data_IF_727591370293
#
_entry.id   IF_727591370293
#
_cell.length_a   1.000
_cell.length_b   1.000
_cell.length_c   1.000
_cell.angle_alpha   90.00
_cell.angle_beta   90.00
_cell.angle_gamma   90.00
#
_symmetry.space_group_name_H-M   'P 1'
#
loop_
_entity.id
_entity.type
_entity.pdbx_description
1 polymer ?
#
# COMPACT_ATOMS: atom_id res chain seq x y z
N UNK A 1 -1.28 34.62 6.26
CA UNK A 1 -1.69 33.65 7.64
C UNK A 1 -2.29 35.47 8.39
N UNK A 2 -3.43 34.77 8.34
CA UNK A 2 -4.73 36.20 8.75
C UNK A 2 -4.59 36.74 10.10
N UNK A 3 -4.02 35.33 11.36
CA UNK A 3 -3.96 34.84 12.49
C UNK A 3 -5.80 35.09 12.98
N UNK A 4 -6.22 35.01 12.24
CA UNK A 4 -8.14 34.59 12.33
C UNK A 4 -8.68 33.55 13.92
N UNK A 5 -7.61 32.36 14.25
CA UNK A 5 -7.88 31.18 14.81
C UNK A 5 -6.67 30.95 16.06
N UNK A 6 -7.01 30.43 16.85
CA UNK A 6 -5.68 29.89 17.99
C UNK A 6 -5.00 28.80 17.03
N UNK A 7 -3.76 28.61 17.28
CA UNK A 7 -2.93 27.58 16.52
C UNK A 7 -3.69 25.76 17.01
N UNK A 8 -4.23 26.39 18.22
CA UNK A 8 -4.60 24.78 18.52
C UNK A 8 -6.00 24.47 18.03
N UNK A 9 -7.35 25.94 17.74
CA UNK A 9 -8.42 25.61 17.11
C UNK A 9 -7.75 25.19 15.13
N UNK A 10 -6.97 26.01 14.86
CA UNK A 10 -6.51 25.30 13.60
C UNK A 10 -6.16 23.92 13.17
N UNK A 11 -5.42 23.32 14.06
CA UNK A 11 -4.87 21.89 14.68
C UNK A 11 -6.26 20.97 14.75
N UNK A 12 -7.18 21.26 15.32
CA UNK A 12 -8.16 20.61 15.39
C UNK A 12 -9.70 20.57 14.39
N UNK A 13 -9.35 21.49 13.88
CA UNK A 13 -10.43 22.22 12.73
C UNK A 13 -9.32 21.13 11.41
N UNK A 14 -8.19 21.40 11.25
CA UNK A 14 -6.98 20.64 10.25
C UNK A 14 -7.68 19.24 10.52
N UNK A 15 -7.34 18.84 11.57
CA UNK A 15 -7.28 17.00 11.74
C UNK A 15 -8.47 16.35 11.71
N UNK A 16 -9.72 17.10 11.71
CA UNK A 16 -10.96 16.79 11.47
C UNK A 16 -11.06 15.96 9.66
N UNK A 17 -10.96 16.38 8.51
CA UNK A 17 -10.91 15.89 7.75
C UNK A 17 -9.59 14.84 7.29
N UNK A 18 -8.53 15.11 7.69
CA UNK A 18 -7.66 13.76 7.95
C UNK A 18 -7.95 12.72 8.18
N UNK A 19 -8.84 12.66 9.55
CA UNK A 19 -8.97 11.71 10.62
C UNK A 19 -10.19 10.97 9.83
N UNK A 20 -10.98 11.42 9.31
CA UNK A 20 -11.80 11.08 8.40
C UNK A 20 -11.47 10.08 7.46
N UNK A 21 -11.15 10.77 6.21
CA UNK A 21 -9.77 10.19 5.52
C UNK A 21 -9.46 8.65 5.91
N UNK A 22 -8.54 8.83 6.51
CA UNK A 22 -7.62 7.69 7.57
C UNK A 22 -8.47 6.70 7.91
N UNK A 23 -9.59 6.63 8.30
CA UNK A 23 -10.77 5.85 9.07
C UNK A 23 -11.24 4.91 8.13
N UNK A 24 -11.85 6.09 6.53
CA UNK A 24 -12.35 5.61 5.37
C UNK A 24 -11.73 4.11 5.20
N UNK A 25 -9.84 4.73 5.44
CA UNK A 25 -8.73 3.62 4.23
C UNK A 25 -8.31 2.40 5.26
N UNK A 26 -8.55 2.48 6.58
CA UNK A 26 -8.38 1.70 7.80
C UNK A 26 -9.38 0.99 7.81
N UNK A 27 -8.60 -0.81 7.61
CA UNK A 27 -9.58 -1.83 8.14
C UNK A 27 -10.17 -1.73 9.77
N UNK A 28 -10.95 -2.31 9.74
CA UNK A 28 -11.91 -2.34 11.18
C UNK A 28 -11.31 -3.17 12.32
N UNK A 29 -10.39 -3.98 11.44
CA UNK A 29 -9.66 -5.24 12.48
C UNK A 29 -8.42 -4.28 13.19
N UNK A 30 -7.75 -3.52 12.16
CA UNK A 30 -6.47 -2.84 12.69
C UNK A 30 -6.61 -1.43 13.44
N UNK A 31 -7.98 -1.32 13.07
CA UNK A 31 -8.60 0.24 14.33
C UNK A 31 -8.76 -0.54 15.35
N UNK A 32 -9.66 -1.57 15.44
CA UNK A 32 -9.51 -2.21 16.78
C UNK A 32 -8.49 -2.84 17.77
N UNK A 33 -7.68 -3.26 17.26
CA UNK A 33 -6.53 -3.53 17.82
C UNK A 33 -5.96 -2.36 18.14
N UNK A 34 -5.74 -1.62 17.80
CA UNK A 34 -5.11 0.35 18.52
C UNK A 34 -5.80 0.59 19.35
N UNK A 35 -7.44 0.48 19.27
CA UNK A 35 -8.42 0.58 20.66
C UNK A 35 -8.31 0.02 21.70
N UNK A 36 -7.97 -1.67 21.33
CA UNK A 36 -7.59 -2.18 22.30
C UNK A 36 -6.68 -2.11 23.53
N UNK A 37 -5.64 -1.90 22.76
CA UNK A 37 -4.33 -1.61 23.01
C UNK A 37 -3.95 -0.08 23.94
N UNK A 38 -4.84 0.65 23.28
CA UNK A 38 -5.23 2.37 24.06
C UNK A 38 -5.94 2.33 24.94
N UNK A 39 -6.67 1.15 25.72
CA UNK A 39 -8.18 1.01 25.91
C UNK A 39 -8.87 2.23 26.40
N UNK A 40 -9.00 2.43 24.91
CA UNK A 40 -9.99 3.45 24.88
C UNK A 40 -11.24 3.56 24.74
N UNK A 41 -12.20 4.17 25.66
CA UNK A 41 -13.67 3.73 25.87
C UNK A 41 -14.22 3.24 24.01
N UNK A 42 -14.84 2.26 24.17
CA UNK A 42 -15.78 2.16 23.07
C UNK A 42 -16.77 2.84 22.64
N UNK A 43 -17.38 3.71 23.28
CA UNK A 43 -18.33 5.07 23.31
C UNK A 43 -17.40 6.23 22.53
N UNK A 44 -16.31 6.00 22.26
CA UNK A 44 -15.55 7.11 21.45
C UNK A 44 -16.22 7.07 19.80
N UNK A 45 -16.92 7.88 19.28
CA UNK A 45 -17.99 8.44 17.84
C UNK A 45 -16.06 8.04 17.27
N UNK A 46 -16.16 7.07 16.49
CA UNK A 46 -15.22 7.18 15.03
C UNK A 46 -14.65 8.50 14.50
N UNK A 47 -15.40 9.77 14.76
CA UNK A 47 -15.22 11.10 14.66
C UNK A 47 -14.02 11.47 15.27
N UNK A 48 -14.67 11.22 16.45
CA UNK A 48 -13.42 11.54 17.72
C UNK A 48 -12.04 10.90 18.23
N UNK A 49 -12.22 9.56 17.46
CA UNK A 49 -11.09 9.32 17.69
C UNK A 49 -9.52 10.05 18.16
N UNK A 50 -8.97 9.82 19.04
CA UNK A 50 -7.28 10.09 18.75
C UNK A 50 -6.37 9.92 17.68
N UNK A 51 -5.95 10.85 17.29
CA UNK A 51 -5.23 10.68 16.44
C UNK A 51 -3.79 10.03 16.06
N UNK A 52 -3.61 9.49 17.81
CA UNK A 52 -2.47 8.30 18.19
C UNK A 52 -3.08 7.01 17.81
N UNK A 53 -3.95 6.83 17.99
CA UNK A 53 -4.95 5.59 17.60
C UNK A 53 -5.11 5.46 16.16
N UNK A 54 -5.56 6.91 15.39
CA UNK A 54 -5.84 6.42 13.99
C UNK A 54 -4.69 6.32 12.88
N UNK A 55 -3.67 7.48 13.30
CA UNK A 55 -2.90 7.60 12.68
C UNK A 55 -1.78 5.65 12.73
N UNK A 56 -1.44 5.17 14.07
CA UNK A 56 -0.57 4.19 13.49
C UNK A 56 -1.74 3.10 12.89
N UNK A 57 -3.15 2.65 13.23
CA UNK A 57 -3.65 1.91 12.74
C UNK A 57 -4.07 1.83 11.11
N UNK A 58 -4.06 3.06 10.30
CA UNK A 58 -4.09 3.40 9.13
C UNK A 58 -3.11 2.89 8.27
N UNK A 59 -1.71 3.03 9.39
CA UNK A 59 -0.09 2.56 8.53
C UNK A 59 -0.03 1.58 8.63
N UNK A 60 -0.54 0.88 9.01
CA UNK A 60 -0.55 -0.69 9.32
C UNK A 60 -1.58 -1.24 8.37
N UNK A 61 -2.44 -1.15 8.20
CA UNK A 61 -3.63 -0.94 6.95
C UNK A 61 -3.32 -0.82 5.80
N UNK A 62 -2.71 0.47 5.20
CA UNK A 62 -2.02 0.91 4.21
C UNK A 62 -0.74 -0.17 3.83
N UNK A 63 -0.06 -0.34 4.74
CA UNK A 63 1.56 -1.36 4.82
C UNK A 63 0.52 -2.75 4.17
N UNK A 64 -0.33 -3.38 4.49
CA UNK A 64 -0.65 -4.40 4.37
C UNK A 64 -1.69 -4.54 3.12
N UNK A 65 -2.46 -3.60 2.43
CA UNK A 65 -2.51 -3.22 1.06
C UNK A 65 -1.82 -2.77 0.09
N UNK A 66 -0.77 -2.49 0.97
CA UNK A 66 0.68 -1.91 -0.45
C UNK A 66 1.17 -3.71 -0.68
N UNK A 67 1.67 -4.54 0.56
CA UNK A 67 2.28 -5.37 0.34
C UNK A 67 1.28 -6.65 -0.53
N UNK A 68 0.02 -6.24 -0.65
CA UNK A 68 -1.08 -7.24 -1.37
C UNK A 68 -1.14 -6.75 -3.08
N UNK A 69 -0.48 -5.22 -3.06
CA UNK A 69 -0.55 -4.74 -4.48
C UNK A 69 0.58 -5.67 -4.96
N UNK A 70 1.74 -4.83 -4.18
CA UNK A 70 3.36 -5.24 -4.77
C UNK A 70 3.41 -7.07 -5.14
N UNK A 71 2.91 -7.68 -4.22
CA UNK A 71 2.37 -8.83 -4.22
C UNK A 71 1.68 -9.52 -5.59
N UNK A 72 0.68 -9.15 -5.84
CA UNK A 72 -0.10 -9.07 -7.53
C UNK A 72 0.56 -9.05 -8.18
N UNK A 73 1.17 -7.98 -8.26
CA UNK A 73 2.13 -7.05 -9.56
C UNK A 73 3.32 -8.18 -9.72
N UNK A 74 4.29 -8.68 -8.30
CA UNK A 74 5.29 -8.96 -8.40
C UNK A 74 5.20 -11.04 -9.52
N UNK A 75 4.02 -11.43 -9.53
CA UNK A 75 3.82 -12.29 -9.99
C UNK A 75 3.79 -12.84 -11.42
N UNK A 76 3.39 -11.73 -12.37
CA UNK A 76 3.82 -12.08 -13.62
C UNK A 76 5.31 -12.12 -13.83
N UNK A 77 6.04 -10.75 -13.13
CA UNK A 77 7.72 -10.96 -13.32
C UNK A 77 8.39 -12.36 -12.86
N UNK A 78 7.74 -13.13 -11.63
CA UNK A 78 8.04 -14.38 -11.23
C UNK A 78 7.94 -15.47 -12.12
N UNK A 79 7.05 -15.39 -12.75
CA UNK A 79 6.55 -16.40 -13.74
C UNK A 79 7.35 -16.24 -15.57
N UNK A 80 7.79 -15.50 -15.32
CA UNK A 80 8.75 -14.66 -16.64
C UNK A 80 10.22 -15.96 -15.82
N UNK A 81 10.57 -15.16 -14.64
CA UNK A 81 12.11 -16.00 -14.04
C UNK A 81 11.74 -17.58 -14.09
N UNK A 82 10.75 -18.08 -13.97
CA UNK A 82 10.94 -19.60 -13.85
C UNK A 82 11.08 -19.71 -15.52
N UNK A 83 10.24 -19.33 -16.08
CA UNK A 83 10.05 -20.04 -17.56
C UNK A 83 11.77 -19.90 -17.77
N UNK A 84 12.11 -18.38 -17.72
CA UNK A 84 13.57 -18.19 -18.59
C UNK A 84 14.56 -19.38 -18.08
N UNK A 85 14.44 -19.44 -16.60
CA UNK A 85 15.42 -20.41 -16.06
C UNK A 85 15.35 -22.59 -16.41
N UNK A 86 13.80 -22.57 -16.05
CA UNK A 86 13.79 -23.74 -16.84
C UNK A 86 14.47 -23.92 -18.19
N UNK A 87 14.12 -23.30 -19.31
CA UNK A 87 14.20 -23.00 -20.56
C UNK A 87 16.26 -23.03 -20.99
N UNK A 88 16.72 -22.33 -19.93
CA UNK A 88 18.36 -22.09 -20.25
C UNK A 88 18.54 -23.59 -19.19
N UNK A 89 18.11 -23.71 -18.22
CA UNK A 89 18.78 -25.59 -17.54
C UNK A 89 18.52 -26.13 -18.72
N UNK A 90 17.29 -26.59 -19.48
CA UNK A 90 17.17 -27.17 -20.33
C UNK A 90 17.97 -27.35 -21.80
N UNK A 91 18.83 -26.11 -21.76
CA UNK A 91 19.57 -25.80 -23.13
C UNK A 91 21.16 -26.12 -22.41
N UNK A 92 20.95 -26.89 -20.83
CA UNK A 92 22.65 -26.92 -20.51
C UNK A 92 23.32 -25.79 -20.05
N UNK A 93 22.79 -24.32 -20.40
CA UNK A 93 23.40 -23.46 -19.84
C UNK A 93 23.44 -23.13 -18.44
N UNK A 94 23.95 -23.48 -17.87
CA UNK A 94 24.18 -23.43 -16.07
C UNK A 94 25.01 -22.15 -15.11
N UNK A 95 25.82 -21.53 -16.91
CA UNK A 95 26.58 -20.54 -15.97
C UNK A 95 26.34 -19.29 -16.37
N UNK A 96 25.35 -19.23 -17.23
CA UNK A 96 24.40 -17.92 -17.49
C UNK A 96 23.39 -17.91 -16.15
N UNK A 97 23.79 -16.37 -15.69
CA UNK A 97 22.59 -16.12 -14.59
C UNK A 97 21.24 -15.92 -15.16
N UNK A 98 20.09 -16.95 -15.07
CA UNK A 98 18.57 -16.66 -15.99
C UNK A 98 18.20 -14.92 -15.58
N UNK A 99 18.14 -14.47 -14.73
CA UNK A 99 17.99 -13.10 -14.26
C UNK A 99 18.69 -12.20 -15.44
N UNK A 100 19.70 -12.48 -15.54
CA UNK A 100 20.37 -11.24 -17.16
C UNK A 100 18.92 -11.50 -18.11
N UNK A 101 19.46 -13.01 -18.80
CA UNK A 101 17.95 -13.05 -19.87
C UNK A 101 16.68 -12.75 -19.39
N UNK A 102 16.27 -12.90 -18.17
CA UNK A 102 14.87 -12.29 -18.23
C UNK A 102 14.78 -10.76 -18.16
N UNK A 103 15.13 -10.14 -17.73
CA UNK A 103 15.09 -8.78 -17.56
C UNK A 103 14.71 -8.48 -18.77
N UNK A 104 15.24 -8.03 -20.17
CA UNK A 104 14.94 -7.88 -21.31
C UNK A 104 13.37 -8.14 -21.61
N UNK A 105 13.16 -9.75 -20.89
CA UNK A 105 11.49 -10.03 -21.01
C UNK A 105 10.18 -9.09 -20.27
N UNK A 106 10.84 -8.97 -18.84
CA UNK A 106 9.97 -8.13 -18.13
C UNK A 106 9.88 -6.71 -18.22
N UNK A 107 11.29 -6.44 -19.01
CA UNK A 107 10.74 -5.04 -19.27
C UNK A 107 10.25 -5.03 -20.65
N UNK A 108 10.15 -5.74 -21.25
CA UNK A 108 8.90 -5.70 -22.89
C UNK A 108 7.26 -6.07 -22.07
N UNK A 109 7.40 -6.99 -21.30
CA UNK A 109 6.24 -7.71 -21.04
C UNK A 109 5.36 -6.05 -20.06
N UNK A 110 6.10 -5.59 -19.27
CA UNK A 110 6.31 -4.23 -18.34
C UNK A 110 5.39 -3.15 -19.65
N UNK A 111 6.04 -3.01 -20.47
CA UNK A 111 5.90 -1.71 -21.74
C UNK A 111 4.53 -2.42 -22.32
N UNK A 112 4.28 -3.21 -22.66
CA UNK A 112 3.34 -4.16 -23.88
C UNK A 112 1.87 -3.75 -23.26
N UNK A 113 2.23 -4.36 -21.80
CA UNK A 113 0.79 -4.10 -20.76
C UNK A 113 0.48 -2.47 -20.59
N UNK A 114 1.13 -1.92 -20.60
CA UNK A 114 0.84 -0.45 -20.56
C UNK A 114 0.90 -0.56 -18.52
N UNK A 115 1.93 -0.60 -18.22
CA UNK A 115 2.51 -1.47 -16.78
C UNK A 115 2.49 -0.21 -15.72
N UNK A 116 3.00 1.24 -16.46
CA UNK A 116 2.71 2.15 -15.34
C UNK A 116 1.12 2.61 -15.42
N UNK A 117 0.34 2.51 -16.58
CA UNK A 117 -0.84 2.87 -15.98
C UNK A 117 -2.17 1.80 -15.46
N UNK A 118 -1.36 0.47 -15.84
CA UNK A 118 -2.01 -0.16 -14.85
C UNK A 118 -1.19 0.19 -12.97
N UNK A 119 -0.24 0.43 -12.90
CA UNK A 119 0.37 0.84 -11.88
C UNK A 119 -0.13 1.93 -10.49
N UNK A 120 -0.49 2.75 -11.50
CA UNK A 120 -0.66 4.55 -11.19
C UNK A 120 -2.64 4.02 -11.12
N UNK A 121 -3.16 3.65 -11.82
CA UNK A 121 -4.65 2.95 -11.62
C UNK A 121 -4.47 2.44 -10.46
N UNK A 122 -4.00 1.38 -10.31
CA UNK A 122 -4.37 0.39 -8.90
C UNK A 122 -3.78 1.02 -7.57
N UNK A 123 -3.10 1.69 -7.40
CA UNK A 123 -2.97 2.79 -6.55
C UNK A 123 -3.89 3.56 -6.34
N UNK A 124 -4.54 4.65 -7.23
CA UNK A 124 -5.60 5.37 -7.03
C UNK A 124 -6.48 4.92 -7.10
N UNK A 125 -7.30 3.88 -7.43
CA UNK A 125 -8.36 3.03 -7.23
C UNK A 125 -8.08 1.95 -5.39
N UNK A 126 -7.22 2.12 -4.91
CA UNK A 126 -6.83 1.74 -3.72
C UNK A 126 -7.65 2.48 -2.79
N UNK A 127 -7.59 3.95 -2.91
CA UNK A 127 -7.83 5.30 -1.94
C UNK A 127 -9.35 5.63 -2.51
N UNK A 128 -10.18 5.09 -3.51
CA UNK A 128 -11.37 5.08 -3.62
C UNK A 128 -12.36 4.37 -2.51
#
# INVERSE_FOLDING_TARGET
>A
MENKISQEQAIEIGAAPLRQFMLKQTRKKDLQLFVEVGKINKDVTSEKMPLYIVVPAFIISELKTAFQIGFLLFIPFLIVDLVVASILMSMGMMMLPPVMISLPFKLLLFVMVDGWHLLVKSLIMSFK
#
